data_IF_447434268438
#
_entry.id   IF_447434268438
#
_cell.length_a   1.000
_cell.length_b   1.000
_cell.length_c   1.000
_cell.angle_alpha   90.00
_cell.angle_beta   90.00
_cell.angle_gamma   90.00
#
_symmetry.space_group_name_H-M   'P 1'
#
loop_
_entity.id
_entity.type
_entity.pdbx_description
1 polymer ?
#
# COMPACT_ATOMS: atom_id res chain seq x y z
N UNK A 1 -12.15 -57.98 -25.54
CA UNK A 1 -10.50 -57.19 -24.98
C UNK A 1 -10.21 -55.96 -25.62
N UNK A 2 -10.49 -55.15 -26.85
CA UNK A 2 -10.19 -53.88 -26.92
C UNK A 2 -11.18 -52.75 -26.39
N UNK A 3 -12.26 -52.78 -25.70
CA UNK A 3 -13.14 -51.97 -24.75
C UNK A 3 -12.42 -51.78 -23.76
N UNK A 4 -11.58 -52.72 -22.83
CA UNK A 4 -11.35 -52.63 -21.16
C UNK A 4 -10.31 -51.61 -21.60
N UNK A 5 -9.47 -51.87 -22.40
CA UNK A 5 -8.15 -51.10 -22.17
C UNK A 5 -7.99 -49.94 -23.09
N UNK A 6 -9.09 -49.09 -23.62
CA UNK A 6 -9.22 -47.95 -24.27
C UNK A 6 -10.00 -47.28 -23.19
N UNK A 7 -10.98 -47.66 -22.01
CA UNK A 7 -11.43 -47.43 -20.52
C UNK A 7 -10.34 -46.87 -19.75
N UNK A 8 -9.25 -47.89 -19.60
CA UNK A 8 -8.48 -47.59 -18.59
C UNK A 8 -7.60 -46.78 -18.90
N UNK A 9 -7.00 -46.12 -20.23
CA UNK A 9 -6.37 -45.19 -20.48
C UNK A 9 -6.92 -43.74 -20.44
N UNK A 10 -7.84 -43.85 -21.04
CA UNK A 10 -8.53 -42.50 -20.97
C UNK A 10 -9.38 -41.46 -19.24
N UNK A 11 -9.22 -42.51 -18.38
CA UNK A 11 -10.00 -42.33 -16.70
C UNK A 11 -8.50 -41.94 -16.22
N UNK A 12 -7.32 -42.35 -16.10
CA UNK A 12 -6.22 -42.03 -15.83
C UNK A 12 -5.79 -40.38 -15.58
N UNK A 13 -5.84 -39.98 -17.22
CA UNK A 13 -5.47 -38.83 -17.84
C UNK A 13 -6.66 -38.06 -17.46
N UNK A 14 -8.01 -37.95 -17.20
CA UNK A 14 -8.53 -37.09 -16.77
C UNK A 14 -8.18 -36.55 -15.14
N UNK A 15 -8.08 -37.82 -14.37
CA UNK A 15 -8.04 -37.23 -12.87
C UNK A 15 -6.65 -36.93 -12.46
N UNK A 16 -5.49 -37.06 -13.33
CA UNK A 16 -4.24 -36.45 -13.40
C UNK A 16 -4.31 -34.89 -13.15
N UNK A 17 -4.62 -34.63 -14.01
CA UNK A 17 -5.19 -32.80 -14.80
C UNK A 17 -6.12 -32.39 -13.35
N UNK A 18 -6.77 -32.73 -12.97
CA UNK A 18 -7.66 -32.35 -11.89
C UNK A 18 -7.56 -32.36 -10.49
N UNK A 19 -6.02 -33.27 -10.59
CA UNK A 19 -5.47 -33.21 -9.01
C UNK A 19 -4.02 -31.96 -9.43
N UNK A 20 -3.64 -31.56 -10.49
CA UNK A 20 -2.49 -30.66 -10.86
C UNK A 20 -3.07 -29.18 -10.45
N UNK A 21 -4.65 -29.44 -11.60
CA UNK A 21 -5.18 -28.11 -11.21
C UNK A 21 -5.79 -27.56 -9.68
N UNK A 22 -6.04 -28.70 -8.83
CA UNK A 22 -6.65 -28.54 -7.43
C UNK A 22 -5.32 -28.00 -6.72
N UNK A 23 -3.96 -28.45 -7.01
CA UNK A 23 -2.82 -28.22 -6.09
C UNK A 23 -2.22 -26.29 -6.45
N UNK A 24 -2.58 -25.93 -7.85
CA UNK A 24 -2.15 -24.53 -8.07
C UNK A 24 -3.51 -23.40 -7.46
N UNK A 25 -4.84 -24.11 -7.46
CA UNK A 25 -5.81 -23.86 -6.92
C UNK A 25 -5.59 -22.97 -5.19
N UNK A 26 -5.13 -24.06 -4.25
CA UNK A 26 -4.25 -24.35 -2.74
C UNK A 26 -3.15 -23.59 -2.80
N UNK A 27 -2.12 -23.00 -4.24
CA UNK A 27 -1.41 -22.31 -3.48
C UNK A 27 -1.77 -20.98 -3.93
N UNK A 28 -2.15 -20.89 -4.88
CA UNK A 28 -3.17 -18.98 -5.30
C UNK A 28 -4.43 -18.91 -3.79
N UNK A 29 -4.60 -19.55 -3.16
CA UNK A 29 -5.83 -19.10 -2.02
C UNK A 29 -4.63 -19.25 -0.90
N UNK A 30 -3.87 -19.49 -0.45
CA UNK A 30 -3.03 -19.58 0.44
C UNK A 30 -2.13 -18.12 0.23
N UNK A 31 -1.26 -17.63 -0.83
CA UNK A 31 -1.24 -16.38 -1.23
C UNK A 31 -2.03 -15.32 -1.09
N UNK A 32 -3.49 -15.53 -2.06
CA UNK A 32 -4.61 -14.81 -1.27
C UNK A 32 -4.37 -14.44 0.36
N UNK A 33 -4.52 -15.47 1.06
CA UNK A 33 -4.74 -15.37 2.82
C UNK A 33 -3.33 -14.90 3.01
N UNK A 34 -2.55 -14.55 2.70
CA UNK A 34 -1.37 -14.20 3.07
C UNK A 34 -1.71 -12.68 3.22
N UNK A 35 -1.70 -12.28 1.51
CA UNK A 35 -2.12 -11.05 1.13
C UNK A 35 -2.47 -10.23 1.84
N UNK A 36 -4.11 -10.93 1.94
CA UNK A 36 -5.43 -10.20 2.72
C UNK A 36 -4.83 -9.72 4.59
N UNK A 37 -3.88 -10.86 5.06
CA UNK A 37 -3.52 -10.45 6.65
C UNK A 37 -2.50 -9.37 6.32
N UNK A 38 -1.28 -9.46 5.35
CA UNK A 38 -0.21 -8.14 5.19
C UNK A 38 -1.20 -6.83 4.77
N UNK A 39 -1.98 -7.00 4.17
CA UNK A 39 -2.94 -5.80 3.67
C UNK A 39 -3.66 -5.05 5.09
N UNK A 40 -4.48 -6.10 5.67
CA UNK A 40 -4.94 -5.50 7.28
C UNK A 40 -3.70 -5.46 8.13
N UNK A 41 -2.63 -5.86 8.17
CA UNK A 41 -1.58 -5.55 8.76
C UNK A 41 -0.54 -3.77 8.64
N UNK A 42 -0.49 -3.38 7.21
CA UNK A 42 -0.49 -2.13 6.89
C UNK A 42 -1.22 -1.44 6.58
N UNK A 43 -2.42 -1.60 6.85
CA UNK A 43 -3.28 -0.29 7.07
C UNK A 43 -3.26 0.29 8.45
N UNK A 44 -3.09 -0.97 9.32
CA UNK A 44 -3.22 -0.39 11.01
C UNK A 44 -1.33 0.12 11.32
N UNK A 45 -0.37 -0.24 10.42
CA UNK A 45 0.58 0.17 10.33
C UNK A 45 0.80 1.84 9.76
N UNK A 46 0.12 2.18 8.97
CA UNK A 46 0.09 3.61 8.57
C UNK A 46 -0.59 4.85 8.88
N UNK A 47 -1.23 3.99 10.29
CA UNK A 47 -1.66 5.39 11.58
C UNK A 47 -0.84 5.36 11.89
N UNK A 48 0.73 4.61 12.46
CA UNK A 48 2.01 5.13 13.31
C UNK A 48 2.42 5.64 12.32
N UNK A 49 3.02 5.76 11.39
CA UNK A 49 4.18 6.20 10.27
C UNK A 49 3.75 7.43 10.32
N UNK A 50 4.82 8.31 10.69
CA UNK A 50 5.00 9.75 10.56
C UNK A 50 5.58 10.50 9.51
N UNK A 51 5.09 11.75 8.90
CA UNK A 51 5.77 12.00 8.01
C UNK A 51 5.70 13.32 8.08
N UNK A 52 6.80 14.01 8.03
CA UNK A 52 6.70 15.89 8.12
C UNK A 52 7.10 16.56 6.47
N UNK A 53 5.62 17.49 6.60
CA UNK A 53 5.70 18.35 5.40
C UNK A 53 6.12 19.64 5.91
N UNK A 54 7.04 20.66 4.87
CA UNK A 54 6.92 21.81 5.81
C UNK A 54 7.35 22.97 4.07
N UNK A 55 7.08 24.04 4.82
CA UNK A 55 7.14 25.54 3.88
C UNK A 55 8.14 26.55 4.50
N UNK A 56 8.23 27.87 4.04
CA UNK A 56 8.97 28.65 4.05
C UNK A 56 10.14 28.42 4.64
N UNK A 57 10.89 27.47 4.18
CA UNK A 57 12.47 27.29 4.81
C UNK A 57 12.31 26.40 6.38
N UNK A 58 11.19 25.63 6.03
CA UNK A 58 10.94 25.16 7.87
C UNK A 58 10.32 25.34 8.87
N UNK A 59 9.70 27.08 9.00
CA UNK A 59 9.32 27.73 9.72
C UNK A 59 7.71 27.58 9.87
N UNK A 60 6.99 26.69 8.38
CA UNK A 60 6.00 26.29 9.24
C UNK A 60 6.41 24.17 8.84
N UNK A 61 5.98 23.54 9.65
CA UNK A 61 5.74 22.37 9.83
C UNK A 61 4.62 21.55 9.91
N UNK A 62 3.94 20.59 8.92
CA UNK A 62 3.35 19.97 9.17
C UNK A 62 3.53 18.29 9.24
N UNK A 63 2.60 17.83 10.37
CA UNK A 63 3.16 16.22 10.34
C UNK A 63 1.64 15.54 10.25
N UNK A 64 1.61 14.55 9.33
CA UNK A 64 0.53 13.87 9.54
C UNK A 64 1.12 12.55 9.40
N UNK A 65 0.47 11.40 9.59
CA UNK A 65 0.57 10.08 9.28
C UNK A 65 0.64 9.35 7.39
N UNK A 66 1.16 8.29 7.02
CA UNK A 66 1.28 7.80 6.05
C UNK A 66 -0.34 7.48 5.31
N UNK A 67 -1.36 7.04 6.36
CA UNK A 67 -2.35 7.72 5.64
C UNK A 67 -3.35 8.87 5.10
N UNK A 68 -2.33 10.39 5.82
CA UNK A 68 -3.00 11.54 5.38
C UNK A 68 -3.36 11.92 6.39
N UNK A 69 -3.83 11.54 7.98
CA UNK A 69 -4.10 12.14 9.05
C UNK A 69 -3.32 13.06 9.48
N UNK A 70 -3.25 13.93 9.51
CA UNK A 70 -3.22 15.46 10.40
C UNK A 70 -2.72 15.07 11.70
N UNK A 71 -1.40 15.73 12.59
CA UNK A 71 -0.97 15.11 13.92
C UNK A 71 -0.47 16.27 14.13
N UNK A 72 0.20 17.08 13.65
CA UNK A 72 0.68 18.19 14.01
C UNK A 72 0.45 19.27 13.33
N UNK A 73 1.11 20.09 13.82
CA UNK A 73 1.45 21.92 12.92
C UNK A 73 2.30 22.81 13.48
N UNK A 74 3.39 22.69 13.61
CA UNK A 74 4.31 23.42 13.88
C UNK A 74 4.67 24.74 13.58
N UNK A 75 4.40 26.11 14.10
CA UNK A 75 4.60 27.24 13.10
C UNK A 75 5.81 28.42 13.94
N UNK A 76 6.39 28.48 13.47
CA UNK A 76 7.61 29.56 13.90
C UNK A 76 7.52 31.17 14.38
N UNK A 77 7.44 31.34 15.69
CA UNK A 77 6.61 32.75 16.08
C UNK A 77 7.07 33.65 15.19
N UNK A 78 8.24 33.91 14.66
CA UNK A 78 8.65 34.90 13.79
C UNK A 78 7.88 35.39 12.80
N UNK A 79 7.29 34.57 12.19
CA UNK A 79 5.98 34.81 11.11
C UNK A 79 4.62 35.15 11.61
N UNK A 80 4.67 35.36 12.54
CA UNK A 80 3.24 35.84 13.33
C UNK A 80 3.44 37.71 13.22
N UNK A 81 3.63 38.29 12.16
CA UNK A 81 3.23 40.13 12.01
C UNK A 81 1.93 40.28 11.88
N UNK A 82 1.17 41.57 12.16
CA UNK A 82 -0.30 41.55 11.75
C UNK A 82 -0.93 42.16 10.30
N UNK A 83 0.80 41.99 9.59
CA UNK A 83 0.43 42.80 8.43
C UNK A 83 0.65 41.19 7.08
N UNK A 84 0.89 40.06 7.40
CA UNK A 84 1.64 39.03 6.38
C UNK A 84 0.47 37.93 6.53
N UNK A 85 -0.86 38.29 7.24
CA UNK A 85 -1.74 37.03 8.08
C UNK A 85 -1.90 35.92 6.43
N UNK A 86 -2.10 36.56 5.43
CA UNK A 86 -2.22 36.17 3.66
C UNK A 86 -0.81 34.87 3.68
N UNK A 87 0.45 35.56 3.66
CA UNK A 87 1.67 34.65 3.61
C UNK A 87 1.47 33.51 4.38
N UNK A 88 0.84 33.97 6.46
CA UNK A 88 1.40 32.62 6.97
C UNK A 88 0.03 31.50 6.80
N UNK A 89 -1.38 32.09 6.36
CA UNK A 89 -2.42 31.28 5.62
C UNK A 89 -1.46 30.29 4.83
N UNK A 90 -0.68 30.78 3.36
CA UNK A 90 -0.49 30.34 2.49
C UNK A 90 0.67 29.11 2.84
N UNK A 91 1.78 29.70 3.61
CA UNK A 91 2.54 28.70 4.35
C UNK A 91 2.58 27.28 4.69
N UNK A 92 1.09 27.53 5.81
CA UNK A 92 0.60 26.30 6.15
C UNK A 92 -0.11 25.26 5.28
N UNK A 93 -0.98 26.44 3.92
CA UNK A 93 -1.29 25.17 3.37
C UNK A 93 -0.52 24.38 2.44
N UNK A 94 0.91 24.85 2.29
CA UNK A 94 2.07 24.82 1.55
C UNK A 94 2.82 23.36 2.33
N UNK A 95 2.57 23.32 3.70
CA UNK A 95 3.34 22.93 4.41
C UNK A 95 2.47 21.10 4.57
N UNK A 96 1.44 21.21 4.87
CA UNK A 96 0.30 20.40 4.39
C UNK A 96 0.16 19.84 3.45
N UNK A 97 0.03 20.51 2.08
CA UNK A 97 0.55 19.61 0.65
C UNK A 97 1.57 18.95 0.70
N UNK A 98 3.02 19.75 1.17
CA UNK A 98 3.82 18.82 1.09
C UNK A 98 3.75 17.58 2.18
N UNK A 99 3.17 17.57 3.36
CA UNK A 99 2.92 16.12 4.10
C UNK A 99 1.95 15.54 3.20
N UNK A 100 1.02 16.07 2.85
CA UNK A 100 0.28 14.86 2.11
C UNK A 100 0.92 13.96 0.91
N UNK A 101 1.21 14.78 0.28
CA UNK A 101 2.54 14.51 -0.59
C UNK A 101 3.30 13.44 -0.22
N UNK A 102 4.29 13.78 0.74
CA UNK A 102 5.21 12.42 1.68
C UNK A 102 4.52 11.55 1.97
N UNK A 103 3.56 11.74 2.72
CA UNK A 103 2.56 10.59 3.52
C UNK A 103 1.96 9.65 2.13
N UNK A 104 1.55 10.10 0.54
CA UNK A 104 1.60 9.33 -0.65
C UNK A 104 2.66 8.52 -1.01
N UNK A 105 3.79 8.86 -1.09
CA UNK A 105 4.34 9.04 -1.33
C UNK A 105 5.18 7.50 -1.07
N UNK A 106 5.05 7.35 0.85
CA UNK A 106 5.52 6.57 1.88
C UNK A 106 4.08 5.34 1.66
N UNK A 107 3.38 5.55 2.05
CA UNK A 107 1.59 4.58 1.46
C UNK A 107 2.59 3.91 0.23
N UNK A 108 2.85 4.35 -0.34
CA UNK A 108 3.57 4.01 -2.12
C UNK A 108 4.59 2.71 -1.93
N UNK A 109 5.59 3.55 -1.13
CA UNK A 109 6.62 2.29 -0.35
C UNK A 109 6.21 1.71 0.25
N UNK A 110 5.60 1.48 1.47
CA UNK A 110 5.12 0.20 2.19
C UNK A 110 4.47 -0.51 1.24
N UNK A 111 3.55 -0.10 0.43
CA UNK A 111 2.75 -1.62 -0.77
C UNK A 111 3.33 -1.78 -1.57
N UNK A 112 4.44 -1.41 -2.19
CA UNK A 112 5.80 -1.83 -2.94
C UNK A 112 6.84 -2.88 -1.76
N UNK A 113 6.77 -2.88 -0.53
CA UNK A 113 7.79 -4.13 0.19
C UNK A 113 6.90 -5.09 0.81
N UNK A 114 5.59 -4.84 0.01
CA UNK A 114 4.58 -5.94 0.78
C UNK A 114 4.57 -6.53 -0.68
N UNK A 115 4.47 -6.24 -1.76
CA UNK A 115 4.52 -6.78 -3.16
C UNK A 115 5.87 -7.63 -3.46
N UNK A 116 6.91 -6.97 -3.08
CA UNK A 116 7.97 -7.43 -3.50
C UNK A 116 8.56 -8.42 -2.80
N UNK A 117 8.19 -8.39 -1.34
CA UNK A 117 7.69 -9.62 -0.49
C UNK A 117 6.99 -10.99 -0.85
N UNK A 118 5.88 -10.64 -1.69
CA UNK A 118 5.40 -11.68 -2.37
C UNK A 118 5.97 -12.20 -3.81
N UNK A 119 7.07 -11.59 -4.45
CA UNK A 119 6.96 -12.06 -5.82
C UNK A 119 6.42 -11.42 -6.81
N UNK A 120 5.41 -10.48 -6.65
CA UNK A 120 4.59 -9.66 -7.31
C UNK A 120 5.20 -8.97 -8.48
N UNK A 121 5.24 -8.73 -9.62
CA UNK A 121 5.34 -7.93 -10.61
C UNK A 121 4.68 -6.39 -10.02
N UNK A 122 5.92 -5.73 -10.38
CA UNK A 122 5.18 -4.06 -10.17
C UNK A 122 4.00 -3.37 -11.14
N UNK A 123 4.07 -4.56 -12.18
CA UNK A 123 2.70 -3.76 -12.67
C UNK A 123 1.76 -4.82 -13.20
N UNK A 124 1.74 -5.45 -11.94
CA UNK A 124 0.41 -6.18 -11.44
C UNK A 124 -0.69 -5.47 -10.90
N UNK A 125 -1.49 -4.73 -11.20
CA UNK A 125 -2.56 -3.76 -11.54
C UNK A 125 -3.39 -4.19 -10.49
N UNK A 126 -3.55 -4.09 -8.84
CA UNK A 126 -4.26 -4.66 -8.06
C UNK A 126 -5.47 -3.85 -7.66
N UNK A 127 -6.45 -4.94 -7.75
CA UNK A 127 -7.90 -4.21 -7.80
C UNK A 127 -8.00 -4.04 -6.65
N UNK A 128 -7.80 -2.70 -6.16
CA UNK A 128 -7.91 -1.75 -5.00
C UNK A 128 -8.43 -0.33 -5.36
#
# INVERSE_FOLDING_TARGET
>A
MALDQWARTKGDHSMFKGLGQMGDMAKMMKAAQEMQKKMAALQDEMHTIMVTGESGAGLVKATCTAKGELKALDIDPSIFNSDDKEVVEDLILAAIKDAQAKASARAQEEMGKITEGMGLPKDMKLPF
#
